data_IF_854339209587
#
_entry.id   IF_854339209587
#
_cell.length_a   1.000
_cell.length_b   1.000
_cell.length_c   1.000
_cell.angle_alpha   90.00
_cell.angle_beta   90.00
_cell.angle_gamma   90.00
#
_symmetry.space_group_name_H-M   'P 1'
#
loop_
_entity.id
_entity.type
_entity.pdbx_description
1 polymer ?
#
# COMPACT_ATOMS: atom_id res chain seq x y z
N UNK A 1 33.32 6.03 -0.39
CA UNK A 1 33.56 4.61 -0.90
C UNK A 1 34.78 3.73 -0.07
N UNK A 2 34.03 3.03 0.79
CA UNK A 2 34.96 2.48 1.63
C UNK A 2 35.08 1.28 1.29
N UNK A 3 36.01 -0.30 1.28
CA UNK A 3 35.66 -1.95 0.89
C UNK A 3 35.64 -2.55 2.04
N UNK A 4 34.43 -3.36 2.39
CA UNK A 4 34.10 -3.90 3.67
C UNK A 4 34.87 -5.36 3.71
N UNK A 5 35.56 -5.77 4.97
CA UNK A 5 36.17 -6.92 4.85
C UNK A 5 35.88 -7.98 5.22
N UNK A 6 36.34 -9.15 4.24
CA UNK A 6 36.45 -9.97 4.24
C UNK A 6 36.22 -11.20 5.13
N UNK A 7 34.94 -12.58 5.54
CA UNK A 7 35.45 -13.21 6.51
C UNK A 7 36.14 -14.59 6.29
N UNK A 8 36.98 -14.70 7.71
CA UNK A 8 38.04 -15.74 7.74
C UNK A 8 37.46 -17.11 7.54
N UNK A 9 37.98 -18.46 7.22
CA UNK A 9 37.70 -19.72 7.23
C UNK A 9 38.01 -20.09 8.77
N UNK A 10 36.90 -20.63 9.14
CA UNK A 10 37.08 -21.20 10.57
C UNK A 10 37.69 -23.03 10.58
N UNK A 11 39.25 -22.92 10.89
CA UNK A 11 40.01 -23.98 11.10
C UNK A 11 38.98 -25.04 11.25
N UNK A 12 38.06 -26.20 11.20
CA UNK A 12 37.51 -27.39 11.89
C UNK A 12 39.06 -28.24 11.64
N UNK A 13 39.37 -28.76 13.50
CA UNK A 13 40.39 -29.40 13.74
C UNK A 13 39.51 -31.01 13.77
N UNK A 14 40.38 -31.59 12.80
CA UNK A 14 40.06 -33.05 12.71
C UNK A 14 40.91 -33.84 13.92
N UNK A 15 40.21 -34.95 14.46
CA UNK A 15 40.58 -35.94 15.81
C UNK A 15 40.73 -36.85 15.18
N UNK A 16 41.67 -37.69 15.07
CA UNK A 16 41.51 -39.03 14.66
C UNK A 16 41.38 -40.06 15.89
N UNK A 17 40.53 -40.68 15.67
CA UNK A 17 40.53 -41.78 16.26
C UNK A 17 40.85 -43.59 15.65
N UNK A 18 42.02 -43.63 15.77
CA UNK A 18 42.21 -45.07 15.59
C UNK A 18 41.88 -46.47 16.31
N UNK A 19 40.68 -47.01 15.70
CA UNK A 19 40.30 -48.22 16.07
C UNK A 19 40.97 -49.31 15.43
N UNK A 20 41.86 -50.19 16.68
CA UNK A 20 42.65 -51.34 16.33
C UNK A 20 41.44 -52.45 16.21
N UNK A 21 41.66 -53.15 15.11
CA UNK A 21 41.69 -54.78 15.37
C UNK A 21 39.69 -54.98 14.71
N UNK A 22 39.25 -55.40 13.28
CA UNK A 22 38.77 -56.05 12.65
C UNK A 22 38.66 -56.78 11.73
N UNK A 23 39.27 -58.09 12.00
CA UNK A 23 39.20 -59.47 10.98
C UNK A 23 38.72 -59.11 9.54
N UNK A 24 39.13 -59.02 8.48
CA UNK A 24 38.59 -59.26 7.20
C UNK A 24 37.74 -59.68 7.09
N UNK A 25 36.37 -60.47 7.41
CA UNK A 25 35.48 -61.22 6.69
C UNK A 25 35.19 -61.11 5.41
N UNK A 26 35.55 -61.63 4.79
CA UNK A 26 35.20 -61.97 3.32
C UNK A 26 33.61 -62.08 2.94
N UNK A 27 32.98 -61.35 2.72
CA UNK A 27 31.76 -61.89 2.36
C UNK A 27 31.38 -62.52 0.97
N UNK A 28 30.67 -63.00 0.41
CA UNK A 28 30.35 -63.55 -0.81
C UNK A 28 29.89 -62.29 -1.37
N UNK A 29 29.93 -62.51 -2.67
CA UNK A 29 29.48 -61.38 -3.62
C UNK A 29 27.86 -61.96 -3.54
N UNK A 30 26.73 -60.86 -3.11
CA UNK A 30 25.63 -60.39 -3.19
C UNK A 30 25.13 -60.48 -4.33
N UNK A 31 24.14 -61.22 -5.09
CA UNK A 31 23.54 -61.43 -6.06
C UNK A 31 23.28 -60.45 -6.61
N UNK A 32 23.18 -59.88 -8.22
CA UNK A 32 22.53 -58.57 -8.51
C UNK A 32 21.22 -58.31 -8.27
N UNK A 33 20.88 -57.24 -7.73
CA UNK A 33 19.89 -56.55 -7.13
C UNK A 33 18.87 -56.47 -8.75
N UNK A 34 18.02 -57.29 -8.95
CA UNK A 34 17.29 -57.19 -10.04
C UNK A 34 16.43 -56.13 -9.84
N UNK A 35 16.99 -55.05 -10.59
CA UNK A 35 16.09 -53.64 -10.57
C UNK A 35 14.52 -54.24 -11.72
N UNK A 36 13.36 -54.26 -11.04
CA UNK A 36 12.21 -54.90 -11.80
C UNK A 36 11.70 -53.88 -12.68
N UNK A 37 11.80 -54.27 -14.19
CA UNK A 37 11.61 -53.09 -15.20
C UNK A 37 10.54 -52.41 -14.81
N UNK A 38 10.96 -51.07 -14.37
CA UNK A 38 10.07 -49.70 -13.87
C UNK A 38 9.38 -49.75 -15.65
N UNK A 39 7.79 -50.19 -15.61
CA UNK A 39 7.18 -50.51 -17.02
C UNK A 39 7.01 -49.00 -16.96
N UNK A 40 7.72 -48.15 -17.58
CA UNK A 40 7.76 -46.89 -18.17
C UNK A 40 6.13 -46.63 -19.04
N UNK A 41 4.96 -46.68 -17.99
CA UNK A 41 3.56 -46.17 -18.40
C UNK A 41 4.07 -44.25 -19.11
N UNK A 42 3.97 -44.45 -20.30
CA UNK A 42 3.73 -43.14 -21.28
C UNK A 42 2.55 -42.40 -21.15
N UNK A 43 2.25 -41.17 -21.14
CA UNK A 43 0.97 -40.47 -21.00
C UNK A 43 -0.29 -40.95 -22.02
N UNK A 44 -0.67 -41.52 -21.79
CA UNK A 44 -1.70 -41.37 -23.04
C UNK A 44 -2.69 -39.77 -23.69
N UNK A 45 -3.17 -39.41 -24.33
CA UNK A 45 -3.73 -38.39 -25.44
C UNK A 45 -5.14 -37.92 -24.34
N UNK A 46 -5.77 -38.83 -23.35
CA UNK A 46 -6.70 -39.02 -23.15
C UNK A 46 -6.12 -38.38 -21.54
N UNK A 47 -5.10 -38.70 -20.85
CA UNK A 47 -4.79 -37.82 -20.12
C UNK A 47 -4.65 -36.55 -20.14
N UNK A 48 -3.91 -36.08 -20.89
CA UNK A 48 -3.26 -34.73 -21.74
C UNK A 48 -4.31 -34.01 -22.02
N UNK A 49 -5.29 -34.53 -22.25
CA UNK A 49 -6.54 -34.03 -22.78
C UNK A 49 -7.66 -33.30 -21.57
N UNK A 50 -7.26 -34.32 -20.01
CA UNK A 50 -7.94 -34.25 -19.00
C UNK A 50 -7.22 -32.98 -18.53
N UNK A 51 -6.27 -33.01 -18.44
CA UNK A 51 -5.00 -32.23 -18.12
C UNK A 51 -5.13 -30.75 -18.35
N UNK A 52 -4.90 -30.94 -20.13
CA UNK A 52 -5.12 -29.39 -20.35
C UNK A 52 -7.13 -28.80 -19.79
N UNK A 53 -7.92 -29.91 -19.99
CA UNK A 53 -9.09 -29.53 -19.71
C UNK A 53 -8.91 -28.67 -18.29
N UNK A 54 -8.26 -29.04 -16.92
CA UNK A 54 -8.62 -28.94 -15.81
C UNK A 54 -7.57 -27.69 -15.92
N UNK A 55 -6.82 -27.48 -16.78
CA UNK A 55 -6.06 -26.19 -16.49
C UNK A 55 -6.68 -24.97 -17.06
N UNK A 56 -7.11 -25.56 -18.35
CA UNK A 56 -8.59 -23.88 -18.55
C UNK A 56 -9.42 -24.09 -17.71
N UNK A 57 -9.88 -24.69 -17.06
CA UNK A 57 -11.35 -24.27 -16.34
C UNK A 57 -10.61 -23.50 -15.01
N UNK A 58 -9.39 -23.71 -14.53
CA UNK A 58 -9.00 -23.05 -13.64
C UNK A 58 -8.38 -21.71 -13.68
N UNK A 59 -7.89 -21.74 -14.80
CA UNK A 59 -7.62 -20.57 -15.27
C UNK A 59 -8.37 -19.74 -15.83
N UNK A 60 -9.36 -20.10 -16.54
CA UNK A 60 -11.00 -19.50 -16.18
C UNK A 60 -11.50 -18.41 -14.97
N UNK A 61 -11.32 -19.50 -14.30
CA UNK A 61 -12.18 -19.13 -12.26
C UNK A 61 -10.80 -18.59 -12.12
N UNK A 62 -10.37 -18.24 -12.30
CA UNK A 62 -8.83 -17.36 -11.59
C UNK A 62 -9.10 -15.49 -11.85
N UNK A 63 -9.65 -15.37 -12.99
CA UNK A 63 -9.56 -14.06 -13.17
C UNK A 63 -10.40 -13.08 -12.35
N UNK A 64 -11.60 -13.30 -11.86
CA UNK A 64 -12.27 -12.48 -10.68
C UNK A 64 -11.81 -11.79 -9.70
N UNK A 65 -10.45 -12.74 -8.45
CA UNK A 65 -9.85 -12.43 -7.71
C UNK A 65 -9.02 -11.07 -8.25
N UNK A 66 -8.30 -11.11 -9.33
CA UNK A 66 -7.32 -9.76 -9.07
C UNK A 66 -7.80 -8.96 -9.40
N UNK A 67 -9.29 -8.14 -9.71
CA UNK A 67 -10.10 -7.28 -10.28
C UNK A 67 -10.14 -6.74 -8.64
N UNK A 68 -10.19 -7.68 -7.47
CA UNK A 68 -11.20 -7.59 -6.37
C UNK A 68 -10.30 -6.99 -5.43
N UNK A 69 -8.89 -6.98 -5.72
CA UNK A 69 -7.40 -6.73 -5.14
C UNK A 69 -7.12 -5.28 -5.37
N UNK A 70 -7.40 -4.88 -6.73
CA UNK A 70 -7.30 -3.49 -6.93
C UNK A 70 -8.01 -2.30 -6.27
N UNK A 71 -9.46 -3.01 -6.00
CA UNK A 71 -10.30 -1.84 -5.76
C UNK A 71 -10.38 -1.78 -4.00
N UNK A 72 -9.69 -2.95 -3.60
CA UNK A 72 -9.33 -3.00 -1.42
C UNK A 72 -8.24 -1.70 -1.75
N UNK A 73 -7.10 -2.05 -2.67
CA UNK A 73 -6.26 -1.26 -2.56
C UNK A 73 -6.81 0.40 -2.89
N UNK A 74 -7.41 0.76 -3.90
CA UNK A 74 -8.19 1.64 -4.06
C UNK A 74 -8.67 2.30 -2.89
N UNK A 75 -10.15 1.37 -2.18
CA UNK A 75 -9.96 1.95 -1.07
C UNK A 75 -9.14 2.14 0.15
N UNK A 76 -8.46 1.71 0.48
CA UNK A 76 -7.20 1.67 1.30
C UNK A 76 -6.35 3.19 0.94
N UNK A 77 -6.27 3.73 -0.23
CA UNK A 77 -5.51 4.64 -0.45
C UNK A 77 -6.68 5.87 -0.41
N UNK A 78 -7.77 5.78 -0.69
CA UNK A 78 -9.07 6.67 -0.67
C UNK A 78 -8.68 7.39 0.83
N UNK A 79 -9.03 6.04 1.42
CA UNK A 79 -9.42 6.31 3.21
C UNK A 79 -8.30 7.12 3.57
N UNK A 80 -6.83 6.89 3.31
CA UNK A 80 -5.63 7.27 3.49
C UNK A 80 -5.27 8.75 3.10
N UNK A 81 -5.77 9.21 1.83
CA UNK A 81 -6.36 10.47 1.37
C UNK A 81 -6.57 11.30 2.13
N UNK A 82 -8.14 10.84 2.36
CA UNK A 82 -8.84 11.79 3.37
C UNK A 82 -8.59 12.07 4.68
N UNK A 83 -7.93 10.91 5.43
CA UNK A 83 -6.99 11.17 6.52
C UNK A 83 -6.07 12.72 6.47
N UNK A 84 -5.22 12.14 5.29
CA UNK A 84 -4.23 12.96 5.44
C UNK A 84 -4.43 14.81 5.30
N UNK A 85 -5.35 15.04 4.02
CA UNK A 85 -6.11 15.91 3.95
C UNK A 85 -6.78 16.31 5.18
N UNK A 86 -7.76 15.72 5.67
CA UNK A 86 -8.07 16.14 7.02
C UNK A 86 -7.02 16.52 8.39
N UNK A 87 -6.23 15.83 8.23
CA UNK A 87 -5.30 16.00 9.50
C UNK A 87 -4.60 17.59 9.41
N UNK A 88 -4.41 17.67 7.93
CA UNK A 88 -3.45 19.18 7.63
C UNK A 88 -4.64 19.78 7.97
N UNK A 89 -5.83 20.30 7.43
CA UNK A 89 -6.75 20.95 7.89
C UNK A 89 -7.03 21.29 9.26
N UNK A 90 -6.91 20.09 10.34
CA UNK A 90 -6.71 20.25 11.29
C UNK A 90 -5.88 20.84 11.95
N UNK A 91 -4.55 20.44 10.87
CA UNK A 91 -3.10 21.47 12.15
C UNK A 91 -2.98 22.55 11.15
N UNK A 92 -3.69 23.29 10.47
CA UNK A 92 -3.86 24.46 9.63
C UNK A 92 -4.61 25.43 11.00
N UNK A 93 -5.77 24.82 11.30
CA UNK A 93 -6.84 25.32 12.54
C UNK A 93 -6.32 25.24 13.80
N UNK A 94 -5.08 24.65 14.54
CA UNK A 94 -4.18 24.38 15.59
C UNK A 94 -3.50 25.53 15.21
N UNK A 95 -3.23 26.13 14.08
CA UNK A 95 -1.67 26.87 13.74
C UNK A 95 -2.26 27.89 13.60
N UNK A 96 -3.18 28.22 13.25
CA UNK A 96 -4.25 29.91 13.90
C UNK A 96 -4.89 29.73 15.15
N UNK A 97 -5.13 28.90 15.72
CA UNK A 97 -5.39 29.14 17.12
C UNK A 97 -4.03 29.31 18.02
N UNK A 98 -3.19 28.74 17.85
CA UNK A 98 -1.98 29.26 18.50
C UNK A 98 -1.18 30.35 17.90
N UNK A 99 -1.85 30.97 16.70
CA UNK A 99 -1.63 32.44 16.51
C UNK A 99 -0.36 32.26 15.62
N UNK A 100 0.21 30.92 15.45
CA UNK A 100 0.97 30.79 13.87
C UNK A 100 0.72 31.48 12.50
N UNK A 101 -0.24 31.71 12.37
CA UNK A 101 -0.54 32.16 11.24
C UNK A 101 -1.50 33.08 11.39
N UNK A 102 -1.51 34.73 10.98
CA UNK A 102 -1.89 35.76 10.71
C UNK A 102 -3.42 35.60 10.97
N UNK A 103 -3.79 36.02 11.86
CA UNK A 103 -5.59 36.20 12.09
C UNK A 103 -5.99 37.30 11.41
N UNK A 104 -7.35 36.77 10.52
CA UNK A 104 -7.58 37.77 9.57
C UNK A 104 -9.36 37.85 10.44
N UNK A 105 -9.76 39.05 10.32
CA UNK A 105 -11.08 39.52 11.42
C UNK A 105 -11.96 38.67 11.36
N UNK A 106 -12.36 38.49 9.74
CA UNK A 106 -13.68 37.78 8.92
C UNK A 106 -13.24 36.24 9.04
N UNK A 107 -11.98 35.35 9.17
CA UNK A 107 -11.69 34.21 9.12
C UNK A 107 -12.22 33.45 10.06
N UNK A 108 -13.12 31.94 9.56
CA UNK A 108 -13.66 30.86 10.74
C UNK A 108 -12.30 30.51 11.06
N UNK A 109 -10.82 30.68 10.27
CA UNK A 109 -9.68 29.81 10.76
C UNK A 109 -9.10 28.76 10.25
N UNK A 110 -10.24 27.54 9.18
CA UNK A 110 -10.10 27.11 8.46
C UNK A 110 -9.11 28.13 6.60
N UNK A 111 -8.54 26.72 6.03
CA UNK A 111 -7.98 26.95 4.94
C UNK A 111 -9.12 27.44 3.85
N UNK A 112 -8.82 28.82 3.26
CA UNK A 112 -9.93 29.27 2.33
C UNK A 112 -9.85 27.62 1.33
N UNK A 113 -8.89 27.34 0.71
CA UNK A 113 -8.64 26.29 -0.01
C UNK A 113 -7.98 25.30 0.09
N UNK A 114 -8.04 24.35 -0.76
CA UNK A 114 -6.64 23.09 -0.04
C UNK A 114 -6.05 23.74 -1.19
N UNK A 115 -5.12 24.50 -1.66
CA UNK A 115 -4.10 24.82 -2.23
C UNK A 115 -3.13 25.73 -1.19
N UNK A 116 -4.01 26.42 -0.53
CA UNK A 116 -3.31 26.71 1.14
C UNK A 116 -2.70 25.82 2.00
N UNK A 117 -3.07 24.55 1.78
CA UNK A 117 -2.12 23.41 2.62
C UNK A 117 -0.97 23.41 1.73
N UNK A 118 -0.65 23.24 0.53
CA UNK A 118 0.44 22.78 -0.39
C UNK A 118 1.41 24.49 -0.53
N UNK A 119 0.57 25.95 -0.62
CA UNK A 119 1.54 26.91 -1.07
C UNK A 119 2.00 27.15 -0.13
N UNK A 120 1.64 27.42 0.90
CA UNK A 120 2.10 27.67 2.60
C UNK A 120 1.51 28.78 2.72
N UNK A 121 1.90 29.35 3.98
CA UNK A 121 0.87 30.38 4.67
C UNK A 121 1.91 31.03 5.55
N UNK A 122 1.99 32.51 5.37
CA UNK A 122 3.00 33.55 6.33
C UNK A 122 2.89 33.22 7.38
N UNK A 123 4.24 32.76 8.21
CA UNK A 123 3.96 32.65 9.56
C UNK A 123 3.92 33.97 10.46
N UNK A 124 2.94 34.34 11.47
CA UNK A 124 3.30 35.43 11.58
C UNK A 124 3.92 35.74 13.05
N UNK A 125 4.73 34.49 13.77
CA UNK A 125 5.69 34.25 14.57
C UNK A 125 6.77 34.16 14.23
N UNK A 126 7.34 34.05 12.85
CA UNK A 126 8.79 33.98 12.61
C UNK A 126 9.20 35.07 12.25
N UNK A 127 10.49 35.59 12.63
CA UNK A 127 10.91 37.29 12.85
C UNK A 127 11.66 37.21 10.69
N UNK A 128 11.61 35.94 10.22
CA UNK A 128 11.88 35.93 8.26
C UNK A 128 9.99 35.66 7.44
N UNK A 129 9.36 35.67 8.23
CA UNK A 129 7.72 35.32 7.85
C UNK A 129 8.20 34.49 6.97
N UNK A 130 8.76 33.14 7.47
CA UNK A 130 9.07 32.11 6.76
C UNK A 130 7.34 31.21 6.92
N UNK A 131 7.07 30.74 5.41
CA UNK A 131 5.87 30.02 4.94
C UNK A 131 5.80 28.52 5.96
N UNK A 132 4.82 28.65 6.32
CA UNK A 132 4.01 27.21 6.89
C UNK A 132 3.57 26.59 6.04
N UNK A 133 4.28 25.24 5.69
CA UNK A 133 3.35 24.22 5.11
C UNK A 133 2.48 22.90 5.69
N UNK A 134 1.55 22.66 5.03
CA UNK A 134 0.51 21.50 5.86
C UNK A 134 0.92 20.45 5.34
N UNK A 135 0.98 20.20 4.07
CA UNK A 135 1.10 19.28 2.96
C UNK A 135 2.10 19.35 2.17
N UNK A 136 3.18 17.89 2.06
CA UNK A 136 4.21 18.02 0.96
C UNK A 136 3.40 18.31 -0.61
N UNK A 137 2.45 17.59 -0.34
CA UNK A 137 1.16 17.33 -2.32
C UNK A 137 0.03 17.15 -1.87
N UNK A 138 -0.92 17.24 -2.12
CA UNK A 138 -2.08 16.81 -2.17
C UNK A 138 -2.18 15.60 -2.87
N UNK A 139 -3.02 14.31 -1.79
CA UNK A 139 -3.50 13.61 -2.76
C UNK A 139 -4.11 13.33 -3.15
N UNK A 140 -4.23 12.14 -4.09
CA UNK A 140 -5.16 12.29 -5.39
C UNK A 140 -6.34 11.12 -4.79
N UNK A 141 -7.59 11.72 -5.55
CA UNK A 141 -8.16 10.08 -5.03
C UNK A 141 -8.45 9.39 -6.47
N UNK A 142 -7.98 8.03 -5.81
CA UNK A 142 -7.77 6.46 -6.87
C UNK A 142 -8.50 6.11 -7.44
N UNK A 143 -9.80 7.12 -7.31
CA UNK A 143 -10.84 6.62 -8.35
C UNK A 143 -11.41 7.97 -9.55
N UNK A 144 -11.03 9.04 -9.18
CA UNK A 144 -10.88 9.78 -9.66
C UNK A 144 -10.47 9.87 -11.09
N UNK A 145 -10.54 10.46 -11.89
CA UNK A 145 -9.74 10.53 -13.31
C UNK A 145 -8.87 10.75 -13.66
N UNK A 146 -7.86 10.02 -14.09
CA UNK A 146 -6.52 10.60 -14.53
C UNK A 146 -5.90 11.97 -14.55
N UNK A 147 -6.68 13.08 -15.03
CA UNK A 147 -6.36 14.10 -15.93
C UNK A 147 -7.30 15.30 -14.96
N UNK A 148 -8.17 14.56 -14.02
CA UNK A 148 -8.42 15.75 -13.52
C UNK A 148 -7.40 16.51 -12.50
N UNK A 149 -7.40 17.79 -12.19
CA UNK A 149 -6.93 18.42 -11.68
C UNK A 149 -7.14 18.02 -9.80
N UNK A 150 -5.91 18.06 -8.95
CA UNK A 150 -5.72 17.84 -7.57
C UNK A 150 -7.09 18.53 -6.94
N UNK A 151 -6.96 19.41 -7.03
CA UNK A 151 -8.11 20.27 -6.41
C UNK A 151 -9.54 20.13 -6.64
N UNK A 152 -9.99 19.34 -7.59
CA UNK A 152 -11.11 19.51 -8.24
C UNK A 152 -11.51 17.77 -8.14
N UNK A 153 -10.74 17.28 -7.47
CA UNK A 153 -10.94 15.81 -7.34
C UNK A 153 -12.14 15.37 -6.06
N UNK A 154 -11.73 16.28 -5.38
CA UNK A 154 -12.66 16.33 -4.15
C UNK A 154 -13.50 17.45 -3.87
N UNK A 155 -14.61 16.92 -3.32
CA UNK A 155 -15.96 17.52 -2.39
C UNK A 155 -15.17 18.21 -1.61
N UNK A 156 -15.75 19.57 -1.70
CA UNK A 156 -15.57 20.52 0.12
C UNK A 156 -16.66 20.80 0.73
N UNK A 157 -16.81 21.00 1.74
CA UNK A 157 -17.25 21.42 3.00
C UNK A 157 -16.99 22.51 3.74
N UNK A 158 -17.76 23.36 3.85
CA UNK A 158 -17.31 24.58 4.64
C UNK A 158 -17.88 24.51 5.99
N UNK A 159 -17.38 25.15 7.18
CA UNK A 159 -17.65 25.06 7.94
C UNK A 159 -19.03 25.85 8.36
N UNK A 160 -19.82 26.56 7.53
CA UNK A 160 -21.20 27.03 7.78
C UNK A 160 -22.49 26.25 7.19
N UNK A 161 -21.48 24.56 6.69
CA UNK A 161 -22.64 24.12 5.70
C UNK A 161 -23.36 22.74 7.22
N UNK A 162 -24.01 22.58 7.15
CA UNK A 162 -24.89 21.43 8.62
C UNK A 162 -24.05 20.02 7.89
N UNK A 163 -23.79 19.03 8.23
CA UNK A 163 -23.33 17.94 8.28
C UNK A 163 -23.94 17.33 7.47
N UNK A 164 -25.18 17.30 8.04
CA UNK A 164 -25.93 16.39 6.55
C UNK A 164 -26.27 16.86 5.15
N UNK A 165 -26.17 18.22 4.80
CA UNK A 165 -26.03 18.60 3.59
C UNK A 165 -24.32 19.38 3.74
N UNK A 166 -23.66 18.97 2.84
CA UNK A 166 -22.18 19.29 2.99
C UNK A 166 -22.33 20.11 1.82
N UNK A 167 -21.84 21.82 2.23
CA UNK A 167 -21.93 22.68 0.66
C UNK A 167 -20.39 23.47 0.81
N UNK A 168 -19.62 23.55 -0.05
CA UNK A 168 -18.52 24.35 -0.29
C UNK A 168 -19.11 25.89 0.19
N UNK A 169 -17.99 26.44 0.06
CA UNK A 169 -18.05 28.32 1.09
C UNK A 169 -17.14 28.87 1.33
N UNK A 170 -16.69 29.41 2.01
CA UNK A 170 -15.50 30.57 2.21
C UNK A 170 -14.31 29.68 2.89
N UNK A 171 -14.58 28.89 3.23
CA UNK A 171 -13.22 27.74 3.75
C UNK A 171 -13.59 26.42 3.74
N UNK A 172 -12.32 25.74 3.81
CA UNK A 172 -12.72 24.08 4.13
C UNK A 172 -12.76 23.31 4.91
N UNK A 173 -13.13 23.05 6.08
CA UNK A 173 -13.60 22.57 6.95
C UNK A 173 -13.65 20.91 6.71
N UNK A 174 -14.10 20.71 5.91
CA UNK A 174 -13.76 18.74 5.76
C UNK A 174 -13.86 18.69 4.02
N UNK A 175 -13.28 17.50 3.92
CA UNK A 175 -13.14 16.80 2.14
C UNK A 175 -14.05 15.94 1.64
N UNK A 176 -13.92 15.05 0.83
CA UNK A 176 -14.85 13.64 0.36
C UNK A 176 -14.70 13.94 -0.77
N UNK A 177 -14.77 12.09 -1.28
CA UNK A 177 -14.79 11.98 -2.84
C UNK A 177 -16.07 12.00 -3.55
N UNK A 178 -15.85 12.78 -4.89
CA UNK A 178 -16.45 12.53 -5.94
C UNK A 178 -16.87 11.39 -6.28
N UNK A 179 -16.37 10.22 -6.32
CA UNK A 179 -16.82 8.99 -6.90
C UNK A 179 -18.53 9.19 -6.32
N UNK A 180 -18.92 8.12 -7.39
CA UNK A 180 -20.50 7.92 -6.77
C UNK A 180 -20.53 6.56 -6.27
N UNK A 181 -19.39 5.46 -6.21
CA UNK A 181 -19.30 4.19 -5.65
C UNK A 181 -19.85 4.47 -3.97
N UNK A 182 -19.70 2.50 -4.00
CA UNK A 182 -20.15 2.64 -2.47
C UNK A 182 -19.05 1.59 -2.37
N UNK A 183 -18.44 1.90 -1.20
CA UNK A 183 -17.48 1.18 -0.33
C UNK A 183 -17.79 -0.31 0.02
N UNK A 184 -17.09 -1.25 0.24
CA UNK A 184 -16.90 -2.47 0.07
C UNK A 184 -17.71 -2.48 2.16
N UNK A 185 -17.78 -1.49 2.38
CA UNK A 185 -18.61 -1.90 4.18
C UNK A 185 -20.30 -1.48 3.77
N UNK A 186 -20.56 -1.09 2.40
CA UNK A 186 -21.67 -0.69 2.21
C UNK A 186 -22.08 1.04 2.61
N UNK A 187 -20.97 1.71 2.70
CA UNK A 187 -21.10 3.11 3.17
C UNK A 187 -20.85 4.14 1.89
N UNK A 188 -21.36 5.08 1.07
CA UNK A 188 -21.21 5.75 0.02
C UNK A 188 -20.01 6.70 0.30
N UNK A 189 -18.68 6.76 -0.76
CA UNK A 189 -17.71 6.95 -0.50
C UNK A 189 -17.55 8.38 -0.07
N UNK A 190 -18.16 9.16 -0.61
CA UNK A 190 -18.51 10.58 -0.11
C UNK A 190 -19.09 11.00 1.52
N UNK A 191 -19.56 9.68 2.07
CA UNK A 191 -19.41 9.84 3.48
C UNK A 191 -18.66 8.72 4.24
N UNK A 192 -17.42 8.25 4.26
CA UNK A 192 -16.13 8.46 4.44
C UNK A 192 -15.57 9.80 5.05
#
# INVERSE_FOLDING_TARGET
>A
MAPAPSPTPILTNCIPLAFPGLRVMRHPPLPPMRCLPHRRTGFTLVEMLVVVVIVGVLASAAMPFVQWGEHRVKERALRQALRDIRSAIDTYRKAYDDGRIARRVDATGYPPDLAALTDGVPGAKSPEERKLYFLRRLPRDPFADPDTPMEDMWGLRSYASPPDDPQPGDDVYDVYSLHPGVGSNGVPYRDW
#
